data_IF_535821061430
#
_entry.id   IF_535821061430
#
_cell.length_a   1.000
_cell.length_b   1.000
_cell.length_c   1.000
_cell.angle_alpha   90.00
_cell.angle_beta   90.00
_cell.angle_gamma   90.00
#
_symmetry.space_group_name_H-M   'P 1'
#
loop_
_entity.id
_entity.type
_entity.pdbx_description
1 polymer ?
#
# COMPACT_ATOMS: atom_id res chain seq x y z
N UNK A 1 17.38 -10.96 -8.64
CA UNK A 1 17.95 -9.41 -7.87
C UNK A 1 18.01 -9.64 -6.48
N UNK A 2 19.26 -8.77 -6.01
CA UNK A 2 19.48 -8.67 -4.52
C UNK A 2 18.54 -7.66 -3.97
N UNK A 3 18.05 -8.28 -3.00
CA UNK A 3 17.22 -7.34 -2.10
C UNK A 3 17.73 -5.76 -1.99
N UNK A 4 19.00 -5.54 -1.81
CA UNK A 4 19.56 -4.47 -1.45
C UNK A 4 19.47 -3.07 -2.88
N UNK A 5 19.65 -3.99 -4.55
CA UNK A 5 19.66 -3.22 -5.72
C UNK A 5 18.20 -3.09 -5.62
N UNK A 6 17.17 -3.99 -5.79
CA UNK A 6 15.62 -3.83 -5.77
C UNK A 6 14.99 -2.42 -4.50
N UNK A 7 15.57 -2.62 -3.24
CA UNK A 7 15.53 -1.04 -2.12
C UNK A 7 16.04 -0.23 -2.88
N UNK A 8 17.11 0.07 -3.16
CA UNK A 8 17.81 1.56 -3.94
C UNK A 8 17.02 1.73 -4.86
N UNK A 9 15.99 0.78 -6.06
CA UNK A 9 15.69 1.41 -6.77
C UNK A 9 14.51 1.74 -6.61
N UNK A 10 13.68 1.05 -5.92
CA UNK A 10 12.38 1.41 -5.39
C UNK A 10 12.67 2.71 -4.75
N UNK A 11 14.28 3.19 -3.86
CA UNK A 11 13.79 4.43 -3.07
C UNK A 11 14.07 5.25 -3.74
N UNK A 12 14.88 5.62 -5.16
CA UNK A 12 15.22 6.57 -5.73
C UNK A 12 13.51 6.67 -6.46
N UNK A 13 12.99 6.03 -6.86
CA UNK A 13 12.10 5.99 -7.85
C UNK A 13 10.92 6.49 -7.34
N UNK A 14 10.78 6.43 -5.66
CA UNK A 14 10.07 6.69 -4.46
C UNK A 14 10.11 8.54 -4.14
N UNK A 15 11.48 8.50 -4.33
CA UNK A 15 12.06 10.11 -3.84
C UNK A 15 11.74 11.27 -5.09
N UNK A 16 11.47 10.39 -6.29
CA UNK A 16 11.23 11.23 -7.77
C UNK A 16 9.41 11.09 -7.95
N UNK A 17 8.92 10.27 -7.27
CA UNK A 17 7.29 10.39 -6.97
C UNK A 17 7.74 11.20 -6.25
N UNK A 18 7.64 11.56 -5.11
CA UNK A 18 7.61 12.98 -4.29
C UNK A 18 7.86 14.19 -4.47
N UNK A 19 8.73 14.36 -5.37
CA UNK A 19 9.40 15.53 -5.82
C UNK A 19 8.07 15.78 -6.79
N UNK A 20 7.54 14.97 -7.62
CA UNK A 20 6.84 15.05 -8.20
C UNK A 20 5.09 15.73 -7.74
N UNK A 21 5.42 15.26 -6.78
CA UNK A 21 4.28 15.47 -5.64
C UNK A 21 4.21 16.77 -5.06
N UNK A 22 5.56 17.57 -5.47
CA UNK A 22 5.24 18.73 -4.60
C UNK A 22 6.50 18.98 -3.63
N UNK A 23 6.46 17.52 -3.55
CA UNK A 23 7.74 17.80 -2.05
C UNK A 23 9.47 18.36 -2.55
N UNK A 24 9.87 19.00 -1.57
CA UNK A 24 11.46 19.34 -1.99
C UNK A 24 12.67 18.41 -2.45
N UNK A 25 13.40 18.11 -2.71
CA UNK A 25 14.13 16.73 -3.36
C UNK A 25 14.81 16.73 -1.72
N UNK A 26 15.51 18.06 -1.00
CA UNK A 26 16.03 17.51 0.52
C UNK A 26 14.86 17.03 1.48
N UNK A 27 13.62 17.32 1.26
CA UNK A 27 12.74 16.37 2.06
C UNK A 27 12.09 14.99 1.90
N UNK A 28 12.74 14.85 0.38
CA UNK A 28 12.60 13.74 -0.01
C UNK A 28 13.57 12.70 0.40
N UNK A 29 14.36 13.04 0.54
CA UNK A 29 16.11 12.00 0.92
C UNK A 29 15.96 11.94 2.11
N UNK A 30 15.28 12.86 2.92
CA UNK A 30 15.37 12.83 4.50
C UNK A 30 14.29 11.66 4.65
N UNK A 31 12.95 11.87 4.07
CA UNK A 31 11.83 10.50 4.30
C UNK A 31 12.56 9.26 3.73
N UNK A 32 12.73 8.77 2.65
CA UNK A 32 13.49 8.20 2.45
C UNK A 32 14.83 7.54 3.50
N UNK A 33 15.82 8.22 3.79
CA UNK A 33 16.54 8.14 5.18
C UNK A 33 15.97 7.43 6.34
N UNK A 34 14.81 7.78 6.60
CA UNK A 34 13.95 7.38 7.92
C UNK A 34 13.75 5.90 8.32
N UNK A 35 13.47 4.74 7.38
CA UNK A 35 14.05 3.70 7.52
C UNK A 35 12.64 2.99 7.59
N UNK A 36 11.19 4.03 7.16
CA UNK A 36 9.98 3.79 6.91
C UNK A 36 9.64 2.62 5.64
N UNK A 37 10.93 3.29 5.15
CA UNK A 37 9.88 2.59 3.34
C UNK A 37 10.33 1.24 3.61
N UNK A 38 12.42 1.33 3.81
CA UNK A 38 13.38 -0.15 4.11
C UNK A 38 12.11 -1.33 4.64
N UNK A 39 11.26 -0.56 6.33
CA UNK A 39 10.74 -1.48 7.61
C UNK A 39 9.41 -1.95 6.37
N UNK A 40 9.24 -1.54 6.03
CA UNK A 40 7.56 -1.40 5.38
C UNK A 40 8.13 -2.65 3.77
N UNK A 41 8.90 -2.29 3.48
CA UNK A 41 9.64 -3.35 2.44
C UNK A 41 10.05 -4.80 2.93
N UNK A 42 10.32 -5.23 3.64
CA UNK A 42 11.16 -5.98 4.83
C UNK A 42 9.90 -6.78 5.22
N UNK A 43 8.48 -6.40 4.98
CA UNK A 43 7.09 -6.96 5.90
C UNK A 43 6.85 -7.91 5.15
N UNK A 44 6.59 -9.43 5.62
CA UNK A 44 5.94 -10.72 4.73
C UNK A 44 5.24 -10.56 4.02
N UNK A 45 4.33 -9.22 3.78
CA UNK A 45 3.28 -9.50 3.49
C UNK A 45 2.95 -8.19 2.30
N UNK A 46 4.04 -7.53 2.39
CA UNK A 46 4.35 -6.68 1.21
C UNK A 46 5.44 -6.88 0.23
N UNK A 47 5.28 -6.50 -1.07
CA UNK A 47 5.61 -6.89 -2.03
C UNK A 47 5.50 -5.67 -3.36
N UNK A 48 7.18 -5.07 -3.35
CA UNK A 48 7.55 -4.57 -4.64
C UNK A 48 8.43 -5.32 -5.89
N UNK A 49 7.69 -5.05 -6.98
CA UNK A 49 8.22 -4.68 -8.28
C UNK A 49 8.89 -3.53 -8.81
N UNK A 50 9.91 -3.89 -9.61
CA UNK A 50 11.01 -2.48 -10.38
C UNK A 50 10.51 -3.06 -11.77
N UNK A 51 10.16 -2.23 -13.00
CA UNK A 51 10.16 -1.96 -14.27
C UNK A 51 11.21 -1.58 -14.75
N UNK A 52 12.30 -1.78 -15.13
CA UNK A 52 12.78 -1.48 -16.19
C UNK A 52 13.05 -1.30 -17.40
N UNK A 53 13.95 -0.40 -18.19
CA UNK A 53 13.76 -0.14 -19.88
C UNK A 53 15.57 0.06 -19.80
N UNK A 54 15.83 -0.54 -21.12
CA UNK A 54 17.29 -0.67 -21.04
C UNK A 54 18.03 -0.93 -20.00
N UNK A 55 17.46 -1.67 -19.01
CA UNK A 55 18.59 -1.81 -17.36
C UNK A 55 17.76 -0.68 -16.15
N UNK A 56 17.51 0.60 -17.24
CA UNK A 56 17.17 1.38 -15.95
C UNK A 56 15.77 1.10 -15.62
N UNK A 57 15.71 1.24 -14.18
CA UNK A 57 14.55 1.45 -13.34
C UNK A 57 13.41 2.51 -13.87
N UNK A 58 12.45 2.29 -14.30
CA UNK A 58 11.73 3.38 -14.39
C UNK A 58 10.03 3.67 -14.18
N UNK A 59 10.11 2.28 -13.19
CA UNK A 59 8.48 2.39 -12.54
C UNK A 59 8.60 1.39 -11.51
N UNK A 60 7.40 1.45 -10.50
CA UNK A 60 7.22 0.20 -9.42
C UNK A 60 6.06 0.06 -9.22
N UNK A 61 5.60 -0.78 -8.58
CA UNK A 61 4.67 -0.93 -7.10
C UNK A 61 5.31 -1.98 -6.63
N UNK A 62 4.00 -1.10 -5.27
CA UNK A 62 4.43 -2.03 -3.97
C UNK A 62 2.32 -2.12 -3.70
N UNK A 63 2.45 -3.59 -3.29
CA UNK A 63 0.80 -4.12 -2.80
C UNK A 63 1.45 -4.74 -1.50
N UNK A 64 0.15 -4.73 -0.86
CA UNK A 64 0.30 -5.46 0.94
C UNK A 64 -0.44 -6.46 0.42
N UNK A 65 -0.80 -7.82 0.92
CA UNK A 65 -1.47 -8.79 1.04
C UNK A 65 -2.49 -8.48 2.57
N UNK A 66 -3.90 -8.09 2.14
CA UNK A 66 -4.60 -8.02 3.39
C UNK A 66 -5.51 -9.49 3.66
N UNK A 67 -5.59 -10.23 4.11
CA UNK A 67 -5.79 -11.52 4.30
C UNK A 67 -7.46 -11.19 5.32
N UNK A 68 -7.78 -10.23 6.22
CA UNK A 68 -8.36 -9.22 6.99
C UNK A 68 -8.99 -8.64 6.65
N UNK A 69 -9.18 -7.79 5.01
CA UNK A 69 -9.89 -6.64 4.73
C UNK A 69 -11.08 -6.57 5.00
N UNK A 70 -12.08 -5.55 4.52
CA UNK A 70 -13.18 -5.63 4.88
C UNK A 70 -14.00 -6.78 4.32
N UNK A 71 -13.40 -7.38 3.30
CA UNK A 71 -13.96 -8.30 2.25
C UNK A 71 -13.58 -9.89 3.23
N UNK A 72 -14.39 -10.76 3.37
CA UNK A 72 -13.82 -12.32 3.56
C UNK A 72 -12.87 -13.26 3.15
N UNK A 73 -12.57 -12.56 2.05
CA UNK A 73 -11.85 -13.33 0.49
C UNK A 73 -10.34 -12.65 1.03
N UNK A 74 -9.73 -13.37 0.70
CA UNK A 74 -7.86 -12.33 0.37
C UNK A 74 -7.70 -11.71 -0.65
N UNK A 75 -7.57 -10.15 -0.08
CA UNK A 75 -7.32 -9.01 -1.72
C UNK A 75 -6.12 -8.77 -1.37
N UNK A 76 -5.58 -8.39 -2.44
CA UNK A 76 -4.01 -7.61 -2.99
C UNK A 76 -4.24 -6.06 -3.01
N UNK A 77 -3.89 -5.27 -2.43
CA UNK A 77 -3.58 -4.11 -1.97
C UNK A 77 -2.41 -3.49 -2.92
N UNK A 78 -2.94 -2.62 -3.84
CA UNK A 78 -1.74 -1.44 -4.51
C UNK A 78 -2.12 -0.37 -3.51
N UNK A 79 -1.16 -0.52 -2.18
CA UNK A 79 -0.54 0.81 -1.77
C UNK A 79 0.28 1.88 -2.62
N UNK A 80 1.10 1.74 -3.70
CA UNK A 80 1.84 2.71 -4.15
C UNK A 80 1.78 2.19 -5.58
N UNK A 81 1.53 2.96 -6.90
CA UNK A 81 2.15 2.37 -8.44
C UNK A 81 2.79 3.89 -8.96
N UNK A 82 4.36 3.94 -9.73
CA UNK A 82 4.84 4.92 -9.90
C UNK A 82 5.12 4.77 -11.52
N UNK A 83 5.72 5.65 -12.43
CA UNK A 83 6.16 5.24 -13.45
C UNK A 83 7.07 6.80 -14.04
N UNK A 84 7.93 7.19 -13.67
CA UNK A 84 8.71 8.07 -14.65
C UNK A 84 8.10 8.74 -15.73
N UNK A 85 7.89 10.04 -15.99
CA UNK A 85 7.16 11.14 -16.49
C UNK A 85 7.67 10.51 -17.86
N UNK A 86 9.59 10.24 -18.08
CA UNK A 86 9.81 9.92 -19.17
C UNK A 86 9.68 8.81 -20.24
N UNK A 87 8.88 7.82 -18.92
CA UNK A 87 8.79 6.00 -19.38
C UNK A 87 6.93 6.30 -19.58
N UNK A 88 6.67 7.21 -18.93
CA UNK A 88 5.05 6.59 -19.45
C UNK A 88 4.56 6.60 -21.10
N UNK A 89 3.28 6.00 -21.32
CA UNK A 89 2.92 5.89 -22.28
C UNK A 89 3.35 4.53 -23.30
N UNK A 90 4.52 3.96 -22.46
CA UNK A 90 5.66 3.18 -22.94
C UNK A 90 4.97 1.70 -22.75
N UNK A 91 3.68 1.29 -22.12
CA UNK A 91 3.61 -0.10 -21.60
C UNK A 91 3.69 -0.08 -20.09
N UNK A 92 4.73 0.10 -19.71
CA UNK A 92 5.19 0.12 -17.92
C UNK A 92 4.59 0.28 -17.34
N UNK A 93 3.39 0.81 -16.88
CA UNK A 93 2.04 0.53 -15.94
C UNK A 93 1.52 -0.42 -16.17
N UNK A 94 1.17 -0.59 -17.87
CA UNK A 94 0.52 -2.31 -17.62
C UNK A 94 1.21 -3.49 -17.43
N UNK A 95 2.62 -3.50 -17.73
CA UNK A 95 3.45 -4.53 -16.95
C UNK A 95 3.94 -4.50 -15.78
N UNK A 96 3.77 -3.23 -15.04
CA UNK A 96 3.32 -3.33 -13.41
C UNK A 96 2.27 -4.20 -12.99
N UNK A 97 1.14 -3.81 -13.69
CA UNK A 97 -0.26 -4.34 -13.50
C UNK A 97 -0.75 -6.04 -13.69
N UNK A 98 0.06 -6.22 -15.12
CA UNK A 98 0.46 -7.54 -14.85
C UNK A 98 0.63 -8.51 -13.91
N UNK A 99 1.93 -8.11 -13.74
CA UNK A 99 2.76 -8.50 -12.68
C UNK A 99 2.15 -8.82 -11.65
N UNK A 100 1.49 -7.60 -10.79
CA UNK A 100 0.53 -7.43 -9.26
C UNK A 100 -0.78 -8.76 -9.86
N UNK A 101 -1.00 -8.56 -11.10
CA UNK A 101 -2.24 -9.64 -11.76
C UNK A 101 -2.26 -10.95 -11.06
N UNK A 102 -0.93 -11.27 -11.89
CA UNK A 102 -0.20 -12.98 -11.85
C UNK A 102 0.42 -13.27 -10.07
N UNK A 103 0.50 -12.37 -9.62
CA UNK A 103 0.68 -12.08 -7.88
C UNK A 103 -0.71 -12.40 -7.18
N UNK A 104 -1.76 -11.77 -7.12
CA UNK A 104 -2.74 -11.54 -7.08
C UNK A 104 -3.35 -13.28 -6.77
N UNK A 105 -3.37 -13.30 -8.14
CA UNK A 105 -3.82 -15.18 -8.47
C UNK A 105 -3.07 -16.29 -8.16
N UNK A 106 -1.31 -15.98 -7.88
CA UNK A 106 -1.13 -17.21 -6.97
C UNK A 106 -1.47 -17.17 -5.67
N UNK A 107 -1.98 -16.18 -5.36
CA UNK A 107 -2.06 -15.48 -3.51
C UNK A 107 -3.72 -16.37 -3.15
N UNK A 108 -4.51 -16.92 -4.73
CA UNK A 108 -5.61 -16.98 -4.89
C UNK A 108 -6.88 -16.02 -3.96
N UNK A 109 -5.85 -14.41 -4.23
CA UNK A 109 -7.09 -13.44 -4.31
C UNK A 109 -7.77 -13.21 -5.81
N UNK A 110 -9.20 -13.03 -5.52
CA UNK A 110 -10.14 -12.49 -6.55
C UNK A 110 -9.90 -10.95 -6.35
N UNK A 111 -10.03 -10.40 -5.44
CA UNK A 111 -9.65 -9.09 -5.98
C UNK A 111 -8.69 -8.48 -5.83
N UNK A 112 -8.75 -7.36 -6.27
CA UNK A 112 -7.32 -6.12 -6.28
C UNK A 112 -8.27 -4.17 -5.94
N UNK A 113 -7.50 -4.20 -4.84
CA UNK A 113 -7.79 -3.03 -4.16
C UNK A 113 -6.63 -2.31 -4.62
N UNK A 114 -7.33 -0.68 -4.34
CA UNK A 114 -6.62 0.72 -4.44
C UNK A 114 -6.67 1.43 -3.80
N UNK A 115 -6.19 1.99 -2.81
CA UNK A 115 -5.97 3.35 -2.02
C UNK A 115 -5.83 4.56 -2.83
N UNK A 116 -7.46 5.40 -3.44
CA UNK A 116 -6.75 6.29 -4.66
C UNK A 116 -7.21 7.49 -3.51
N UNK A 117 -6.53 8.80 -3.80
CA UNK A 117 -6.99 9.86 -2.90
C UNK A 117 -7.61 10.48 -3.93
N UNK A 118 -9.39 11.06 -2.95
CA UNK A 118 -10.25 11.25 -4.02
C UNK A 118 -9.78 12.39 -4.43
N UNK A 119 -8.88 13.43 -4.09
CA UNK A 119 -8.45 14.34 -5.06
C UNK A 119 -7.72 13.84 -6.21
N UNK A 120 -6.99 13.18 -6.23
CA UNK A 120 -5.94 12.27 -7.56
C UNK A 120 -6.62 12.23 -8.38
N UNK A 121 -7.58 13.13 -9.18
CA UNK A 121 -7.73 13.13 -10.70
C UNK A 121 -7.28 12.36 -11.77
N UNK A 122 -5.64 12.27 -11.64
CA UNK A 122 -5.05 11.57 -12.39
C UNK A 122 -5.07 10.02 -11.89
N UNK A 123 -4.87 9.54 -10.62
CA UNK A 123 -5.07 8.40 -10.12
C UNK A 123 -6.27 7.81 -10.57
N UNK A 124 -7.34 8.28 -10.08
CA UNK A 124 -8.56 8.24 -10.38
C UNK A 124 -9.20 7.30 -11.47
N UNK A 125 -8.69 8.49 -12.58
CA UNK A 125 -9.02 8.54 -14.11
C UNK A 125 -7.72 6.72 -14.29
N UNK A 126 -6.35 6.89 -14.24
CA UNK A 126 -5.68 5.70 -14.03
C UNK A 126 -6.32 4.58 -13.79
N UNK A 127 -7.06 4.29 -12.50
CA UNK A 127 -7.65 3.02 -12.18
C UNK A 127 -8.86 2.74 -12.76
N UNK A 128 -9.88 4.18 -12.88
CA UNK A 128 -10.85 4.01 -13.72
C UNK A 128 -11.00 3.03 -15.17
N UNK A 129 -9.77 3.38 -15.87
CA UNK A 129 -9.68 3.04 -17.36
C UNK A 129 -9.04 1.31 -17.37
N UNK A 130 -8.74 0.80 -16.10
CA UNK A 130 -8.25 -0.75 -15.68
C UNK A 130 -9.43 -1.16 -14.98
N UNK A 131 -10.67 -1.10 -15.05
CA UNK A 131 -11.89 -1.10 -14.47
C UNK A 131 -12.00 -1.25 -13.17
N UNK A 132 -11.10 -0.42 -12.45
CA UNK A 132 -11.72 -0.22 -10.84
C UNK A 132 -12.81 0.51 -10.62
N UNK A 133 -13.78 0.49 -9.61
CA UNK A 133 -14.58 0.55 -9.34
C UNK A 133 -14.70 1.53 -7.84
N UNK A 134 -15.36 2.40 -7.39
CA UNK A 134 -14.95 2.86 -5.97
C UNK A 134 -16.34 2.23 -5.54
N UNK A 135 -16.00 1.55 -4.53
CA UNK A 135 -16.59 0.86 -3.65
C UNK A 135 -16.74 0.83 -2.18
N UNK A 136 -15.72 1.45 -1.32
CA UNK A 136 -15.33 2.06 0.29
C UNK A 136 -14.97 3.67 -0.14
N UNK A 137 -15.74 3.44 1.32
CA UNK A 137 -15.23 5.57 1.21
C UNK A 137 -14.21 5.44 2.88
N UNK A 138 -13.00 5.62 2.73
CA UNK A 138 -11.81 5.73 3.88
C UNK A 138 -12.50 6.63 4.50
N UNK A 139 -12.52 7.29 6.11
CA UNK A 139 -12.36 7.97 6.63
C UNK A 139 -11.49 8.30 7.54
N UNK A 140 -11.15 9.53 7.51
CA UNK A 140 -9.88 9.72 8.54
C UNK A 140 -9.98 10.60 9.37
N UNK A 141 -9.31 10.48 10.42
CA UNK A 141 -9.14 11.91 11.70
C UNK A 141 -8.25 11.52 12.58
N UNK A 142 -7.38 12.69 12.73
CA UNK A 142 -6.71 13.44 13.84
C UNK A 142 -6.70 11.99 15.02
N UNK A 143 -6.07 11.65 15.85
CA UNK A 143 -5.86 11.00 17.06
C UNK A 143 -6.28 12.30 17.93
N UNK A 144 -5.63 13.30 17.98
CA UNK A 144 -6.12 14.43 18.15
C UNK A 144 -7.28 15.24 18.65
N UNK A 145 -7.84 15.17 17.07
CA UNK A 145 -9.29 15.72 17.22
C UNK A 145 -10.31 14.79 17.73
N UNK A 146 -10.18 13.60 17.25
CA UNK A 146 -10.83 12.19 17.83
C UNK A 146 -10.72 12.37 19.11
N UNK A 147 -9.96 12.53 19.74
CA UNK A 147 -9.88 12.41 21.76
C UNK A 147 -10.53 13.43 22.10
N UNK A 148 -9.95 15.03 21.71
CA UNK A 148 -10.72 15.67 21.66
C UNK A 148 -12.22 15.82 21.67
N UNK A 149 -12.92 15.11 21.00
CA UNK A 149 -14.33 15.05 20.92
C UNK A 149 -14.74 14.11 21.61
N UNK A 150 -14.22 13.22 21.96
CA UNK A 150 -14.50 12.00 23.06
C UNK A 150 -14.52 12.53 24.06
N UNK A 151 -13.76 13.80 24.51
CA UNK A 151 -13.45 14.07 26.01
C UNK A 151 -14.82 14.56 26.38
N UNK A 152 -15.40 15.56 25.00
CA UNK A 152 -16.27 16.54 25.15
C UNK A 152 -17.84 15.51 25.54
N UNK A 153 -17.83 14.94 24.53
CA UNK A 153 -19.07 13.77 25.14
C UNK A 153 -19.10 12.92 25.79
N UNK A 154 -18.46 12.92 26.94
CA UNK A 154 -18.07 12.73 28.52
C UNK A 154 -18.71 10.69 28.22
N UNK A 155 -18.16 10.48 27.73
CA UNK A 155 -18.49 8.83 28.09
C UNK A 155 -17.39 8.25 29.02
N UNK A 156 -18.44 7.38 30.17
CA UNK A 156 -17.62 6.55 31.16
C UNK A 156 -16.90 5.21 31.25
N UNK A 157 -17.44 4.64 29.95
CA UNK A 157 -17.29 3.27 29.47
C UNK A 157 -15.87 3.12 28.87
N UNK A 158 -14.72 2.39 29.96
CA UNK A 158 -13.83 1.77 29.18
C UNK A 158 -13.38 0.83 28.63
N UNK A 159 -13.33 0.57 27.82
CA UNK A 159 -13.24 -0.47 26.79
C UNK A 159 -12.25 -1.62 27.32
N UNK A 160 -12.13 -2.56 27.39
CA UNK A 160 -10.30 -3.26 27.72
C UNK A 160 -10.33 -3.84 26.47
N UNK A 161 -9.04 -4.03 25.93
CA UNK A 161 -8.51 -4.79 24.87
C UNK A 161 -8.48 -6.29 24.81
N UNK A 162 -9.22 -6.61 24.37
CA UNK A 162 -9.12 -8.14 24.17
C UNK A 162 -8.24 -8.77 23.10
N UNK A 163 -7.73 -9.62 23.79
CA UNK A 163 -5.74 -10.36 23.26
C UNK A 163 -6.83 -11.58 22.40
N UNK A 164 -6.26 -11.01 21.50
CA UNK A 164 -6.84 -12.20 20.18
C UNK A 164 -6.31 -13.64 20.21
N UNK A 165 -4.85 -12.98 20.23
CA UNK A 165 -4.12 -14.73 20.86
C UNK A 165 -4.63 -15.50 21.82
N UNK A 166 -5.31 -14.90 22.81
CA UNK A 166 -5.36 -15.84 23.84
C UNK A 166 -6.93 -16.82 23.49
N UNK A 167 -7.67 -16.09 22.77
CA UNK A 167 -8.62 -17.04 22.23
C UNK A 167 -8.71 -18.10 21.49
N UNK A 168 -7.88 -18.10 20.42
CA UNK A 168 -7.27 -18.98 19.53
C UNK A 168 -6.96 -20.19 19.68
N UNK A 169 -6.14 -19.99 21.03
CA UNK A 169 -4.69 -21.11 21.88
C UNK A 169 -6.10 -22.00 22.32
N UNK A 170 -6.97 -21.35 22.88
CA UNK A 170 -8.55 -22.07 23.72
C UNK A 170 -9.27 -22.99 22.65
N UNK A 171 -9.81 -22.33 22.16
CA UNK A 171 -10.26 -23.20 20.49
C UNK A 171 -10.11 -24.34 19.95
N UNK A 172 -8.21 -24.07 19.72
CA UNK A 172 -7.55 -25.73 19.47
C UNK A 172 -7.36 -26.98 20.67
N UNK A 173 -7.32 -26.53 22.24
CA UNK A 173 -7.27 -27.35 23.04
C UNK A 173 -8.64 -28.15 23.16
N UNK A 174 -10.19 -27.53 22.59
CA UNK A 174 -11.34 -28.19 23.22
C UNK A 174 -11.89 -28.77 21.89
N UNK A 175 -10.91 -29.07 20.96
CA UNK A 175 -11.03 -30.11 19.81
C UNK A 175 -10.34 -31.63 19.80
N UNK A 176 -9.48 -31.43 20.74
CA UNK A 176 -8.86 -33.13 20.81
C UNK A 176 -9.47 -34.14 21.81
#
# INVERSE_FOLDING_TARGET
VDGQSMLREVSSLWMTQRVDQGMSPEAATRAAADGRLREALGRADVRAWVARVDGTAVGYAITSENPFGLSTQPEVAIDQIFVDRRARRHGVARALLTTVVAHAERRGSEVIVSNVPAQSREANRFFARWGFSSVVVRRVVSTSVLRRRLTVTGSTLRPRPVAFKAAIARSLRERV
#
